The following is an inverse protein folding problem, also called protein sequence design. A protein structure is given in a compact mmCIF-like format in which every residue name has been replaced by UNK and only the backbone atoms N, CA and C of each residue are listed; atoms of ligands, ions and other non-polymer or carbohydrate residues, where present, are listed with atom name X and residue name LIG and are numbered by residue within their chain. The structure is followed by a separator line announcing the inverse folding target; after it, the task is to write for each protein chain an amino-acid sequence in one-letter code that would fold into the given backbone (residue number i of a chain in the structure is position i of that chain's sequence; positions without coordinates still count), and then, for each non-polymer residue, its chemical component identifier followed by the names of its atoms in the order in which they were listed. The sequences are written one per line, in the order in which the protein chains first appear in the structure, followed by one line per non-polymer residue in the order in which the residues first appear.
data_IF_124431107334
#
_entry.id   IF_124431107334
#
_cell.length_a   1.000
_cell.length_b   1.000
_cell.length_c   1.000
_cell.angle_alpha   90.00
_cell.angle_beta   90.00
_cell.angle_gamma   90.00
#
_symmetry.space_group_name_H-M   'P 1'
#
loop_
_entity.id
_entity.type
_entity.pdbx_description
1 polymer ?
#
# COMPACT_ATOMS: atom_id res chain seq x y z
N UNK A 1 -1.35 -23.80 -0.76
CA UNK A 1 -0.45 -23.44 -0.16
C UNK A 1 0.30 -22.72 -1.07
N UNK A 2 0.85 -21.46 -1.15
CA UNK A 2 1.98 -20.73 -1.83
C UNK A 2 3.52 -21.45 -1.66
N UNK A 3 3.57 -21.37 -3.11
CA UNK A 3 5.43 -21.39 -2.61
C UNK A 3 6.18 -20.70 -1.67
N UNK A 4 6.03 -19.14 -2.52
CA UNK A 4 6.65 -18.08 -2.16
C UNK A 4 5.56 -17.02 -2.54
N UNK A 5 6.24 -15.56 -1.72
CA UNK A 5 5.35 -14.26 -1.89
C UNK A 5 5.77 -13.91 -3.57
N UNK A 6 6.39 -14.62 -4.46
CA UNK A 6 5.98 -13.80 -5.87
C UNK A 6 5.39 -14.59 -6.09
N UNK A 7 4.70 -16.25 -6.09
CA UNK A 7 3.48 -16.55 -6.62
C UNK A 7 1.91 -16.19 -5.88
N UNK A 8 2.50 -15.55 -4.91
CA UNK A 8 1.10 -15.67 -4.36
C UNK A 8 0.92 -14.03 -4.70
N UNK A 9 1.72 -13.27 -5.19
CA UNK A 9 1.66 -11.76 -5.70
C UNK A 9 0.83 -12.07 -7.06
N UNK A 10 1.59 -13.02 -8.13
CA UNK A 10 1.05 -12.98 -9.39
C UNK A 10 0.10 -14.10 -9.55
N UNK A 11 -0.60 -14.90 -8.60
CA UNK A 11 -2.16 -15.13 -8.30
C UNK A 11 -3.15 -13.78 -7.96
N UNK A 12 -2.43 -13.00 -7.04
CA UNK A 12 -3.06 -11.76 -6.83
C UNK A 12 -3.59 -10.37 -7.93
N UNK A 13 -2.31 -10.44 -9.08
CA UNK A 13 -2.61 -9.72 -9.87
C UNK A 13 -3.27 -10.07 -10.98
N UNK A 14 -3.83 -11.41 -11.00
CA UNK A 14 -4.58 -12.04 -11.73
C UNK A 14 -5.89 -11.49 -11.64
N UNK A 15 -6.14 -12.05 -9.89
CA UNK A 15 -7.60 -11.44 -9.81
C UNK A 15 -7.40 -9.59 -9.33
N UNK A 16 -6.37 -8.53 -9.88
CA UNK A 16 -6.55 -7.13 -9.85
C UNK A 16 -6.23 -6.85 -11.74
N UNK A 17 -6.28 -7.83 -12.56
CA UNK A 17 -5.80 -7.16 -14.25
C UNK A 17 -7.21 -6.42 -14.56
N UNK A 18 -7.95 -5.94 -13.59
CA UNK A 18 -9.43 -5.06 -14.26
C UNK A 18 -8.78 -3.67 -13.87
N UNK A 19 -7.36 -3.48 -12.93
CA UNK A 19 -6.73 -2.37 -12.88
C UNK A 19 -5.78 -2.06 -13.81
N UNK A 20 -5.27 -2.72 -14.56
CA UNK A 20 -3.87 -2.74 -15.16
C UNK A 20 -4.03 -1.72 -16.04
N UNK A 21 -3.08 -0.87 -16.55
CA UNK A 21 -3.39 0.51 -17.71
C UNK A 21 -4.10 1.43 -16.56
N UNK A 22 -4.22 1.86 -15.56
CA UNK A 22 -5.23 2.86 -14.90
C UNK A 22 -4.35 3.22 -13.75
N UNK A 23 -3.13 2.78 -14.44
CA UNK A 23 -1.89 3.60 -13.58
C UNK A 23 -1.83 3.25 -11.80
N UNK A 24 -2.21 2.19 -11.00
CA UNK A 24 -2.60 2.22 -9.86
C UNK A 24 -1.27 2.36 -8.81
N UNK A 25 -1.71 2.51 -8.02
CA UNK A 25 0.13 3.02 -6.76
C UNK A 25 -0.41 2.04 -5.75
N UNK A 26 0.71 0.94 -6.12
CA UNK A 26 0.55 0.24 -5.31
C UNK A 26 1.28 0.24 -3.64
N UNK A 27 0.80 0.13 -2.91
CA UNK A 27 1.30 0.33 -1.57
C UNK A 27 1.48 -0.72 -0.06
N UNK A 28 2.80 -1.20 -0.64
CA UNK A 28 3.20 -2.90 -0.14
C UNK A 28 3.33 -2.52 1.84
N UNK A 29 2.72 -2.82 2.66
CA UNK A 29 3.20 -3.09 3.94
C UNK A 29 4.61 -3.55 4.08
N UNK A 30 5.68 -2.96 4.55
CA UNK A 30 7.18 -3.30 5.08
C UNK A 30 6.73 -4.37 6.19
N UNK A 31 7.51 -5.21 6.18
CA UNK A 31 8.57 -5.30 4.99
C UNK A 31 8.28 -6.53 4.22
N UNK A 32 7.81 -7.39 4.52
CA UNK A 32 6.93 -9.00 4.00
C UNK A 32 6.35 -8.18 2.56
N UNK A 33 5.46 -7.38 2.57
CA UNK A 33 4.53 -7.08 1.40
C UNK A 33 5.56 -6.61 0.34
N UNK A 34 6.74 -6.01 0.48
CA UNK A 34 7.58 -5.43 -0.82
C UNK A 34 8.04 -6.05 -1.62
N UNK A 35 8.64 -6.84 -1.75
CA UNK A 35 8.25 -7.92 -3.14
C UNK A 35 7.39 -8.47 -4.14
N UNK A 36 6.23 -8.75 -3.26
CA UNK A 36 5.21 -8.49 -3.56
C UNK A 36 4.16 -7.72 -4.22
N UNK A 37 4.54 -6.30 -3.80
CA UNK A 37 4.65 -4.93 -4.26
C UNK A 37 4.87 -4.44 -5.33
N UNK A 38 6.74 -5.10 -5.63
CA UNK A 38 7.37 -4.79 -6.93
C UNK A 38 6.58 -5.73 -8.01
N UNK A 39 6.33 -7.18 -8.15
CA UNK A 39 5.45 -7.44 -9.07
C UNK A 39 4.01 -7.32 -9.38
N UNK A 40 3.06 -7.00 -8.53
CA UNK A 40 2.23 -6.48 -8.84
C UNK A 40 2.15 -5.25 -9.69
N UNK A 41 3.37 -4.15 -9.29
CA UNK A 41 3.94 -2.76 -9.96
C UNK A 41 3.53 -3.31 -11.24
N UNK A 42 4.48 -4.11 -11.43
CA UNK A 42 5.01 -5.06 -13.13
C UNK A 42 4.39 -5.36 -13.86
N UNK A 43 3.04 -5.91 -13.04
CA UNK A 43 1.84 -6.68 -14.00
C UNK A 43 0.82 -5.81 -14.12
N UNK A 44 0.53 -4.81 -13.29
CA UNK A 44 -0.91 -4.03 -13.50
C UNK A 44 -0.04 -2.55 -13.97
N UNK A 45 0.70 -2.51 -14.61
CA UNK A 45 1.66 -1.26 -15.19
C UNK A 45 1.61 -0.10 -14.31
N UNK A 46 1.69 -0.75 -13.09
CA UNK A 46 1.62 0.56 -12.06
C UNK A 46 2.85 0.49 -10.96
N UNK A 47 2.54 2.07 -10.30
CA UNK A 47 3.43 2.99 -9.47
C UNK A 47 3.56 1.89 -8.11
N UNK A 48 5.27 1.96 -7.63
CA UNK A 48 5.28 1.30 -6.08
C UNK A 48 5.92 2.57 -5.11
N UNK A 49 4.90 2.03 -4.30
CA UNK A 49 5.51 2.46 -2.69
C UNK A 49 5.40 1.58 -1.24
N UNK A 50 6.30 2.44 -0.29
CA UNK A 50 5.60 1.71 1.12
C UNK A 50 4.80 3.07 1.55
N UNK A 51 3.66 2.02 2.45
CA UNK A 51 2.80 2.09 3.58
C UNK A 51 3.51 2.09 4.94
N UNK A 52 3.81 3.48 5.46
CA UNK A 52 4.67 3.31 6.89
C UNK A 52 3.37 3.45 7.95
N UNK A 53 3.43 2.80 8.54
CA UNK A 53 2.57 2.19 10.15
C UNK A 53 2.84 2.28 11.01
N UNK A 54 2.21 2.25 12.38
CA UNK A 54 2.84 1.47 13.40
C UNK A 54 2.09 1.44 14.08
N UNK A 55 1.79 0.26 15.21
CA UNK A 55 0.92 0.08 16.47
C UNK A 55 1.48 1.29 17.86
N UNK A 56 0.51 1.82 18.55
CA UNK A 56 0.85 2.25 19.86
C UNK A 56 0.25 1.01 20.50
N UNK A 57 1.24 1.46 21.70
CA UNK A 57 0.82 -0.37 22.23
C UNK A 57 0.49 0.79 23.97
N UNK A 58 -0.51 -0.52 24.38
CA UNK A 58 -0.59 -0.12 26.07
C UNK A 58 0.53 0.27 27.07
N UNK A 59 0.79 0.23 28.08
CA UNK A 59 2.12 0.91 29.12
C UNK A 59 2.00 -0.49 29.47
N UNK A 60 1.66 -1.47 29.74
CA UNK A 60 2.11 -2.74 30.61
C UNK A 60 1.89 -3.85 29.47
N UNK A 61 1.54 -3.58 28.61
CA UNK A 61 0.88 -4.61 27.41
C UNK A 61 1.19 -4.65 25.99
N UNK A 62 2.88 -4.96 25.80
CA UNK A 62 3.19 -3.78 24.36
C UNK A 62 2.62 -4.83 23.47
N UNK A 63 2.13 -6.26 23.42
CA UNK A 63 0.99 -6.85 22.44
C UNK A 63 -0.08 -6.00 21.98
N UNK A 64 -0.38 -5.61 23.29
CA UNK A 64 -2.13 -4.47 22.98
C UNK A 64 -2.08 -3.34 22.11
N UNK A 65 -1.98 -3.12 21.54
CA UNK A 65 -2.60 -2.24 20.45
C UNK A 65 -3.90 -1.62 20.91
N UNK A 66 -3.00 0.02 21.64
CA UNK A 66 -4.36 0.83 22.17
C UNK A 66 -4.62 1.54 20.81
N UNK A 67 -3.84 1.67 19.61
CA UNK A 67 -3.97 2.75 18.22
C UNK A 67 -2.62 2.47 16.88
N UNK A 68 -3.04 3.21 16.37
CA UNK A 68 -1.69 3.47 15.28
C UNK A 68 -1.26 4.59 14.69
N UNK A 69 0.21 4.86 14.94
CA UNK A 69 0.34 6.06 13.79
C UNK A 69 0.76 6.00 12.41
N UNK A 70 0.53 6.96 11.90
CA UNK A 70 1.14 6.75 10.46
C UNK A 70 2.27 8.06 10.19
N UNK A 71 3.26 7.43 9.35
CA UNK A 71 4.71 8.62 8.87
C UNK A 71 4.15 9.93 8.90
N UNK A 72 3.04 10.60 8.66
CA UNK A 72 2.64 12.07 8.99
C UNK A 72 2.10 12.16 10.47
N UNK A 73 2.75 11.17 11.04
CA UNK A 73 2.23 11.53 12.65
C UNK A 73 0.71 11.53 12.87
N UNK A 74 -0.02 10.92 12.34
CA UNK A 74 -1.49 11.11 12.47
C UNK A 74 -1.63 9.48 13.28
N UNK A 75 -2.28 10.26 14.29
CA UNK A 75 -2.47 8.86 15.22
C UNK A 75 -4.18 8.39 15.15
N UNK A 76 -4.91 7.45 15.21
CA UNK A 76 -5.76 7.45 15.47
C UNK A 76 -5.57 6.16 16.87
N UNK A 77 -6.82 6.46 17.78
CA UNK A 77 -6.29 5.65 19.03
C UNK A 77 -8.02 4.66 18.93
N UNK A 78 -7.65 3.54 20.14
CA UNK A 78 -8.97 2.43 20.24
C UNK A 78 -9.92 3.07 21.41
N UNK A 79 -11.26 2.99 21.56
CA UNK A 79 -11.76 3.34 22.40
C UNK A 79 -11.86 2.68 24.02
N UNK A 80 -11.02 1.89 24.07
CA UNK A 80 -10.34 1.06 24.58
C UNK A 80 -9.02 1.93 25.30
N UNK A 81 -8.60 2.62 24.68
CA UNK A 81 -6.83 3.37 25.33
C UNK A 81 -6.86 3.60 26.74
N UNK A 82 -7.94 4.47 27.34
CA UNK A 82 -8.18 4.97 28.24
C UNK A 82 -8.14 4.12 29.54
N UNK A 83 -8.92 2.93 29.18
CA UNK A 83 -9.65 1.89 30.12
C UNK A 83 -8.28 0.42 30.46
N UNK A 84 -7.54 0.72 29.61
CA UNK A 84 -5.86 -0.27 29.94
C UNK A 84 -4.69 0.96 30.11
N UNK A 85 -5.11 2.17 30.75
CA UNK A 85 -4.29 2.90 31.47
C UNK A 85 -2.95 3.67 30.47
N UNK A 86 -3.66 3.99 29.21
CA UNK A 86 -2.88 4.60 28.17
C UNK A 86 -3.35 6.12 28.55
N UNK A 87 -2.55 7.08 29.63
CA UNK A 87 -2.72 8.54 29.87
C UNK A 87 -2.62 9.55 28.57
N UNK A 88 -2.59 10.76 28.66
CA UNK A 88 -2.59 11.59 28.26
C UNK A 88 -0.92 11.71 27.40
N UNK A 89 -0.24 11.56 28.81
CA UNK A 89 1.18 11.53 28.56
C UNK A 89 1.80 10.53 28.36
N UNK A 90 1.64 9.05 28.46
CA UNK A 90 1.91 8.20 27.63
C UNK A 90 1.42 8.55 25.93
N UNK A 91 0.50 8.20 25.87
CA UNK A 91 0.00 8.34 24.50
C UNK A 91 1.16 9.50 23.84
N UNK A 92 1.11 10.70 24.51
CA UNK A 92 1.86 11.52 23.66
C UNK A 92 3.47 10.83 23.53
N UNK A 93 4.08 10.20 24.70
CA UNK A 93 5.40 10.02 24.27
C UNK A 93 5.68 8.71 23.73
N UNK A 94 4.29 7.76 23.45
CA UNK A 94 4.11 6.48 22.50
C UNK A 94 4.22 7.21 21.24
N UNK A 95 3.62 7.84 20.81
CA UNK A 95 3.79 8.54 19.34
C UNK A 95 5.01 9.06 18.84
N UNK A 96 5.70 10.26 19.80
CA UNK A 96 7.05 10.68 19.85
C UNK A 96 7.94 9.23 19.15
N UNK A 97 7.82 8.09 20.08
CA UNK A 97 8.48 7.15 19.77
C UNK A 97 8.43 6.85 18.61
N UNK A 98 7.23 6.41 18.58
CA UNK A 98 7.01 5.33 17.05
C UNK A 98 6.88 6.58 16.02
N UNK A 99 6.83 7.64 15.56
CA UNK A 99 7.54 8.59 14.94
C UNK A 99 8.79 8.53 14.55
N UNK A 100 9.38 8.75 15.91
CA UNK A 100 11.11 8.62 15.26
C UNK A 100 11.65 7.25 14.50
N UNK A 101 10.76 6.12 14.87
CA UNK A 101 10.80 4.62 14.14
C UNK A 101 10.43 5.03 13.03
N UNK A 102 9.15 5.18 12.35
CA UNK A 102 8.51 5.67 10.87
C UNK A 102 9.35 6.29 10.17
N UNK A 103 10.30 7.84 10.97
CA UNK A 103 10.54 9.05 10.17
C UNK A 103 12.30 7.97 9.75
N UNK A 104 12.79 7.08 11.07
CA UNK A 104 14.13 6.41 10.65
C UNK A 104 13.77 5.82 9.68
N UNK A 105 12.90 4.41 9.12
CA UNK A 105 12.73 3.90 7.90
C UNK A 105 11.95 4.81 7.04
N UNK A 106 11.60 5.59 7.27
CA UNK A 106 11.14 6.13 5.64
C UNK A 106 12.42 6.72 5.07
N UNK A 107 13.51 7.45 5.55
CA UNK A 107 14.97 7.89 5.21
C UNK A 107 15.76 7.05 4.78
N UNK A 108 15.50 5.75 5.10
CA UNK A 108 15.88 4.30 5.01
C UNK A 108 15.44 4.05 3.41
N UNK A 109 14.19 3.64 3.34
CA UNK A 109 13.42 3.11 2.34
C UNK A 109 13.25 4.24 1.10
N UNK A 110 13.57 5.33 1.47
CA UNK A 110 12.92 6.68 0.02
C UNK A 110 14.29 7.75 0.75
N UNK A 111 15.60 7.58 0.16
CA UNK A 111 16.11 8.39 0.73
C UNK A 111 16.50 9.89 0.44
N UNK A 112 15.58 9.70 -0.89
CA UNK A 112 16.12 10.74 -1.53
C UNK A 112 15.02 11.52 -2.52
N UNK A 113 13.64 11.45 -2.12
CA UNK A 113 12.65 10.84 -2.70
C UNK A 113 11.18 11.01 -1.31
N UNK A 114 10.23 12.49 -1.89
CA UNK A 114 8.92 11.95 -1.04
C UNK A 114 8.50 10.68 -1.50
N UNK A 115 6.94 10.31 -0.20
CA UNK A 115 6.25 9.27 -0.71
C UNK A 115 5.29 9.92 -2.08
N UNK A 116 5.50 9.15 -2.50
CA UNK A 116 4.13 9.11 -3.59
C UNK A 116 2.96 9.32 -3.10
N UNK A 117 2.31 10.75 -4.03
CA UNK A 117 0.90 11.18 -3.49
C UNK A 117 -0.35 9.92 -3.90
N UNK A 118 -1.02 9.81 -2.89
CA UNK A 118 -2.08 9.43 -2.76
C UNK A 118 -3.36 9.57 -3.35
N UNK A 119 -3.50 11.19 -3.12
CA UNK A 119 -4.91 11.91 -3.44
C UNK A 119 -5.33 11.57 -5.39
N UNK A 120 -7.14 11.37 -4.90
CA UNK A 120 -7.50 11.01 -6.36
C UNK A 120 -6.68 9.96 -7.14
N UNK A 121 -6.32 8.97 -6.51
CA UNK A 121 -5.49 7.56 -7.26
C UNK A 121 -6.33 6.57 -7.08
N UNK A 122 -6.64 5.61 -7.73
CA UNK A 122 -6.57 4.00 -7.34
C UNK A 122 -5.48 3.31 -6.68
N UNK A 123 -5.93 2.79 -5.35
CA UNK A 123 -4.47 2.72 -4.74
C UNK A 123 -4.78 1.05 -3.93
N UNK A 124 -4.20 0.47 -4.31
CA UNK A 124 -3.82 -1.14 -4.07
C UNK A 124 -2.78 -1.38 -2.76
N UNK A 125 -3.31 -1.27 -1.67
CA UNK A 125 -2.29 -1.91 -0.20
C UNK A 125 -2.81 -3.44 -0.17
N UNK A 126 -1.10 -4.02 -0.15
CA UNK A 126 -0.93 -5.00 -0.14
C UNK A 126 -0.16 -5.87 1.02
N UNK A 127 -0.54 -6.73 1.67
CA UNK A 127 0.29 -7.58 2.93
C UNK A 127 0.67 -8.82 2.18
N UNK A 128 1.64 -9.74 3.15
CA UNK A 128 1.79 -11.21 3.09
C UNK A 128 0.66 -11.99 3.55
N UNK A 129 -0.33 -11.52 4.16
CA UNK A 129 -1.37 -11.99 5.11
C UNK A 129 -1.91 -11.47 6.17
N UNK A 130 -2.96 -12.36 6.61
CA UNK A 130 -3.45 -11.05 7.69
C UNK A 130 -4.10 -12.38 8.69
N UNK A 131 -3.44 -12.30 9.67
CA UNK A 131 -3.50 -12.54 10.85
C UNK A 131 -4.63 -12.32 11.75
N UNK A 132 -4.27 -11.07 12.47
CA UNK A 132 -5.03 -9.89 13.11
C UNK A 132 -5.91 -8.90 12.40
N UNK A 133 -5.16 -8.51 11.22
CA UNK A 133 -5.38 -7.13 10.16
C UNK A 133 -4.93 -6.18 11.04
N UNK A 134 -4.58 -6.14 11.72
CA UNK A 134 -3.99 -4.74 12.94
C UNK A 134 -3.39 -3.54 11.89
N UNK A 135 -2.33 -4.44 11.21
CA UNK A 135 -1.70 -3.71 10.46
C UNK A 135 -1.88 -2.93 8.92
N UNK A 136 -2.70 -3.72 8.50
CA UNK A 136 -3.36 -3.38 7.70
C UNK A 136 -4.79 -2.42 7.98
N UNK A 137 -5.65 -2.85 8.93
CA UNK A 137 -6.50 -1.86 9.66
C UNK A 137 -5.87 -0.21 9.75
N UNK A 138 -4.50 -0.38 10.63
CA UNK A 138 -3.56 0.79 10.08
C UNK A 138 -3.42 1.86 8.53
N UNK A 139 -2.88 0.77 8.11
CA UNK A 139 -2.92 1.25 6.32
C UNK A 139 -3.61 1.84 5.65
N UNK A 140 -4.73 1.02 6.09
CA UNK A 140 -6.05 1.76 5.34
C UNK A 140 -6.45 2.99 5.66
N UNK A 141 -6.49 2.94 7.09
CA UNK A 141 -7.23 4.34 7.41
C UNK A 141 -6.27 5.49 7.35
N UNK A 142 -5.07 4.89 7.12
CA UNK A 142 -4.05 6.03 7.20
C UNK A 142 -3.90 6.86 5.57
N UNK A 143 -4.20 5.42 4.72
CA UNK A 143 -4.14 5.59 3.24
C UNK A 143 -5.53 6.69 3.09
N UNK A 144 -7.00 5.57 3.50
CA UNK A 144 -8.35 6.29 3.17
C UNK A 144 -8.61 8.32 3.78
N UNK A 145 -7.69 8.70 4.66
CA UNK A 145 -7.34 10.04 4.74
C UNK A 145 -6.78 11.00 4.12
N UNK A 146 -5.67 10.07 3.20
CA UNK A 146 -5.28 10.94 1.66
C UNK A 146 -6.51 11.36 0.76
N UNK A 147 -7.34 10.54 1.07
CA UNK A 147 -8.44 10.23 0.04
C UNK A 147 -8.21 9.85 -1.69
N UNK A 148 -7.88 8.95 -1.65
CA UNK A 148 -7.64 8.15 -2.56
C UNK A 148 -9.10 8.01 -3.76
N UNK A 149 -9.22 7.70 -4.79
CA UNK A 149 -10.09 7.96 -5.68
C UNK A 149 -10.85 6.52 -5.78
N UNK A 150 -10.05 5.34 -5.03
CA UNK A 150 -10.47 4.11 -4.69
C UNK A 150 -9.42 3.42 -4.46
N UNK A 151 -9.65 2.86 -3.35
CA UNK A 151 -8.90 1.97 -2.29
C UNK A 151 -9.43 0.63 -2.07
N UNK A 152 -8.36 -0.09 -2.69
CA UNK A 152 -8.43 -1.60 -2.62
C UNK A 152 -7.07 -2.25 -1.60
N UNK A 153 -7.84 -3.45 -0.72
CA UNK A 153 -7.01 -4.45 -0.20
C UNK A 153 -6.77 -5.47 -0.76
N UNK A 154 -5.44 -6.22 -0.81
CA UNK A 154 -5.16 -7.29 -1.48
C UNK A 154 -4.14 -7.96 -0.63
N UNK A 155 -4.84 -9.48 -0.01
CA UNK A 155 -3.95 -9.87 0.50
C UNK A 155 -4.18 -11.66 -0.53
N UNK A 156 -2.90 -12.68 -0.01
CA UNK A 156 -3.32 -14.13 -0.30
C UNK A 156 -3.86 -14.74 0.48
N UNK A 157 -4.08 -14.66 2.01
CA UNK A 157 -4.37 -15.74 2.87
C UNK A 157 -4.73 -14.23 4.02
N UNK A 158 -5.79 -14.67 5.04
CA UNK A 158 -6.24 -13.78 5.86
C UNK A 158 -7.11 -15.09 6.82
N UNK A 159 -7.35 -14.95 7.84
CA UNK A 159 -8.14 -15.00 8.86
C UNK A 159 -9.56 -14.81 8.70
N UNK A 160 -10.43 -14.98 9.10
CA UNK A 160 -12.19 -15.00 8.63
C UNK A 160 -12.52 -13.50 9.40
N UNK A 161 -11.71 -13.54 10.70
CA UNK A 161 -12.08 -12.20 11.85
C UNK A 161 -11.36 -10.93 11.19
N UNK A 162 -9.84 -11.22 10.61
CA UNK A 162 -9.37 -10.16 10.22
C UNK A 162 -9.84 -9.62 9.02
N UNK A 163 -10.00 -10.62 7.51
CA UNK A 163 -10.70 -9.85 6.65
C UNK A 163 -12.40 -9.43 6.62
N UNK A 164 -12.99 -9.68 7.70
CA UNK A 164 -14.53 -9.01 7.85
C UNK A 164 -14.13 -7.48 8.22
N UNK A 165 -12.92 -7.63 9.10
CA UNK A 165 -12.41 -6.15 10.17
C UNK A 165 -11.99 -5.30 8.66
N UNK A 166 -11.26 -5.69 7.96
CA UNK A 166 -10.51 -5.15 7.23
C UNK A 166 -11.60 -4.37 6.26
N UNK A 167 -12.33 -5.21 5.32
CA UNK A 167 -13.50 -5.10 4.33
C UNK A 167 -14.26 -3.74 4.71
N UNK A 168 -14.73 -3.43 5.76
CA UNK A 168 -15.26 -2.33 6.20
C UNK A 168 -14.79 -1.06 5.73
N UNK A 169 -13.29 -1.10 5.51
CA UNK A 169 -12.61 0.11 5.32
C UNK A 169 -11.87 0.39 3.72
N UNK A 170 -11.70 -0.68 3.05
CA UNK A 170 -12.13 -0.24 1.95
C UNK A 170 -13.14 -0.78 0.97
N UNK A 171 -12.68 0.13 -0.71
CA UNK A 171 -14.08 -0.50 -1.58
C UNK A 171 -13.88 -1.29 -2.14
N UNK A 172 -13.34 -2.16 -2.16
CA UNK A 172 -12.75 -3.53 -2.45
C UNK A 172 -11.21 -4.30 -1.91
N UNK A 173 -11.84 -5.51 -1.33
CA UNK A 173 -10.86 -6.70 -0.64
C UNK A 173 -10.65 -7.46 -1.21
N UNK A 174 -9.23 -7.92 -1.92
CA UNK A 174 -9.48 -8.87 -2.39
C UNK A 174 -8.78 -10.09 -1.76
N UNK A 175 -8.63 -11.27 -1.28
CA UNK A 175 -8.67 -12.52 -0.81
C UNK A 175 -8.29 -13.63 -1.46
N UNK A 176 -7.23 -14.37 -1.32
CA UNK A 176 -7.09 -15.40 -1.92
C UNK A 176 -7.63 -16.36 -1.37
N UNK A 177 -7.06 -16.91 0.02
CA UNK A 177 -7.59 -18.19 0.47
C UNK A 177 -8.11 -17.54 2.09
N UNK A 178 -9.08 -18.33 2.23
CA UNK A 178 -9.63 -18.40 3.76
C UNK A 178 -9.53 -19.45 4.24
N UNK A 179 -8.82 -20.07 5.03
CA UNK A 179 -8.54 -21.31 5.46
C UNK A 179 -9.28 -21.08 6.93
N UNK A 180 -9.90 -22.15 7.33
CA UNK A 180 -10.58 -22.09 8.46
C UNK A 180 -9.80 -22.73 10.14
N UNK A 181 -8.57 -22.95 9.53
CA UNK A 181 -7.82 -23.34 10.68
C UNK A 181 -6.63 -21.80 10.31
N UNK A 182 -6.38 -21.25 10.88
CA UNK A 182 -5.55 -20.10 10.70
C UNK A 182 -4.51 -19.83 11.98
N UNK A 183 -2.87 -19.64 11.97
CA UNK A 183 -2.45 -19.87 13.39
C UNK A 183 -1.25 -18.84 13.29
N UNK A 184 -0.58 -18.83 11.77
CA UNK A 184 0.24 -17.66 11.19
C UNK A 184 0.27 -17.40 10.01
N UNK A 185 0.48 -16.81 9.21
CA UNK A 185 1.05 -16.18 8.04
C UNK A 185 1.41 -17.19 7.37
N UNK A 186 3.12 -17.25 7.66
CA UNK A 186 3.91 -18.16 7.03
C UNK A 186 3.52 -19.45 7.35
N UNK A 187 2.40 -20.40 7.82
CA UNK A 187 2.07 -21.83 7.44
C UNK A 187 1.38 -21.58 6.23
N UNK A 188 0.66 -20.66 5.39
CA UNK A 188 0.63 -21.29 3.82
C UNK A 188 1.34 -20.61 3.01
N UNK A 189 2.96 -20.56 3.15
CA UNK A 189 3.59 -20.49 2.50
C UNK A 189 4.83 -21.57 2.40
N UNK A 190 5.43 -22.23 1.30
CA UNK A 190 6.48 -23.32 1.31
C UNK A 190 8.07 -22.82 2.27
N UNK A 191 8.26 -21.64 1.09
CA UNK A 191 8.94 -20.54 1.80
C UNK A 191 8.99 -19.35 2.30
N UNK A 192 8.83 -18.74 3.52
CA UNK A 192 8.35 -17.48 3.91
C UNK A 192 10.00 -16.95 4.60
N UNK A 193 10.80 -16.84 4.04
CA UNK A 193 12.26 -15.76 4.76
C UNK A 193 11.76 -14.63 4.84
N UNK A 194 12.88 -14.17 6.10
CA UNK A 194 12.14 -12.78 6.55
C UNK A 194 12.81 -11.59 5.78
N UNK A 195 11.96 -10.69 5.28
CA UNK A 195 13.01 -9.91 4.21
C UNK A 195 13.33 -8.74 5.08
N UNK A 196 14.69 -8.52 4.99
CA UNK A 196 15.66 -7.31 5.44
C UNK A 196 15.22 -5.86 5.22
N UNK A 197 15.62 -4.58 5.93
CA UNK A 197 15.35 -3.57 6.04
C UNK A 197 15.80 -2.97 4.44
N UNK A 198 17.20 -3.86 4.11
CA UNK A 198 18.12 -3.63 3.16
C UNK A 198 17.75 -3.99 1.68
N UNK A 199 17.03 -5.02 1.53
CA UNK A 199 15.95 -5.65 0.77
C UNK A 199 14.73 -4.93 0.15
N UNK A 200 14.34 -4.33 1.51
CA UNK A 200 12.96 -3.17 1.06
C UNK A 200 13.60 -2.26 0.32
N UNK A 201 14.77 -1.24 0.38
CA UNK A 201 15.33 -0.35 -0.09
C UNK A 201 15.90 -0.43 -1.33
N UNK A 202 16.16 -1.62 -1.90
CA UNK A 202 16.55 -2.17 -3.29
C UNK A 202 15.32 -1.83 -3.76
N UNK A 203 14.53 -2.62 -3.59
CA UNK A 203 13.39 -2.90 -4.24
C UNK A 203 12.83 -1.25 -4.37
N UNK A 204 12.56 -0.53 -3.61
CA UNK A 204 12.15 1.04 -3.75
C UNK A 204 12.92 1.61 -4.69
N UNK A 205 14.59 1.40 -4.44
CA UNK A 205 15.39 1.71 -5.87
C UNK A 205 15.17 1.11 -6.95
N UNK A 206 15.26 0.10 -7.30
CA UNK A 206 14.92 -0.70 -8.67
C UNK A 206 13.86 0.03 -9.86
N UNK A 207 12.66 0.75 -9.02
CA UNK A 207 11.84 1.55 -9.20
C UNK A 207 12.23 2.44 -10.33
N UNK A 208 13.13 3.55 -10.34
CA UNK A 208 13.95 3.87 -11.17
C UNK A 208 14.14 3.75 -12.47
N UNK A 209 14.02 2.28 -12.50
CA UNK A 209 13.94 1.35 -14.31
C UNK A 209 12.78 1.34 -14.96
N UNK A 210 11.50 1.74 -14.34
CA UNK A 210 10.57 1.30 -14.87
C UNK A 210 9.79 3.27 -15.52
N UNK A 211 10.03 3.81 -16.76
CA UNK A 211 9.87 5.19 -16.79
C UNK A 211 8.16 5.57 -16.58
N UNK A 212 7.68 6.00 -16.33
CA UNK A 212 6.18 6.98 -16.63
C UNK A 212 5.61 6.52 -17.61
N UNK A 213 4.88 5.56 -17.84
CA UNK A 213 4.23 5.90 -19.36
C UNK A 213 3.73 7.04 -20.01
N UNK A 214 4.39 7.13 -21.21
CA UNK A 214 4.46 8.99 -21.71
C UNK A 214 2.79 8.63 -22.36
N UNK A 215 2.05 9.00 -21.48
CA UNK A 215 0.76 8.96 -21.65
C UNK A 215 0.26 10.81 -22.12
N UNK A 216 0.57 11.30 -22.21
CA UNK A 216 0.95 12.91 -22.18
C UNK A 216 0.93 13.69 -23.56
N UNK A 217 1.48 13.04 -24.26
CA UNK A 217 1.87 13.29 -25.81
C UNK A 217 1.14 13.31 -27.06
N UNK A 218 -0.02 12.54 -27.18
CA UNK A 218 -0.66 12.05 -28.11
C UNK A 218 -1.99 12.85 -28.15
N UNK A 219 -2.01 13.63 -27.20
CA UNK A 219 -3.55 14.62 -27.75
C UNK A 219 -3.04 16.40 -28.08
N UNK A 220 -1.72 16.75 -28.39
CA UNK A 220 -1.12 17.58 -28.66
C UNK A 220 -1.08 18.09 -30.47
N UNK A 221 -0.80 16.40 -31.30
CA UNK A 221 0.07 16.23 -32.78
C UNK A 221 -1.73 16.01 -33.45
N UNK A 222 -2.68 15.80 -32.94
CA UNK A 222 -3.89 15.47 -34.04
C UNK A 222 -4.57 17.16 -33.79
N UNK A 223 -4.27 18.03 -33.36
CA UNK A 223 -4.94 19.36 -33.57
C UNK A 223 -4.62 20.11 -34.22
N UNK A 224 -3.07 20.17 -34.72
CA UNK A 224 -2.40 20.85 -35.74
C UNK A 224 -2.34 20.46 -37.21
N UNK A 225 -2.96 19.13 -37.50
CA UNK A 225 -3.35 19.28 -38.85
C UNK A 225 -4.74 19.20 -39.29
N UNK A 226 -5.60 19.28 -38.72
CA UNK A 226 -6.58 20.28 -39.34
C UNK A 226 -6.92 21.43 -39.79
N UNK A 227 -5.91 22.62 -39.26
CA UNK A 227 -5.78 24.00 -39.64
C UNK A 227 -4.83 24.28 -40.86
N UNK A 228 -4.42 23.49 -41.38
CA UNK A 228 -3.86 23.51 -42.54
C UNK A 228 -4.30 23.29 -43.80
N UNK A 229 -4.96 22.52 -43.41
CA UNK A 229 -6.02 22.36 -45.24
C UNK A 229 -7.45 23.14 -45.39
N UNK A 230 -7.26 24.00 -44.70
CA UNK A 230 -8.27 25.33 -45.10
C UNK A 230 -8.11 26.57 -45.49
N UNK A 231 -6.97 27.01 -45.78
CA UNK A 231 -6.25 28.03 -46.44
C UNK A 231 -5.90 28.13 -47.73
N UNK A 232 -6.20 27.23 -48.26
CA UNK A 232 -5.45 27.23 -50.10
C UNK A 232 -6.68 26.89 -50.84
N UNK A 233 -7.78 27.42 -50.88
CA UNK A 233 -8.91 27.73 -51.62
C UNK A 233 -9.61 28.89 -51.77
N UNK A 234 -9.13 29.90 -51.32
CA UNK A 234 -9.27 31.42 -51.38
C UNK A 234 -8.75 32.29 -52.27
N UNK A 235 -7.95 31.75 -53.17
CA UNK A 235 -6.95 32.90 -54.67
C UNK A 235 -7.02 32.49 -55.83
N UNK A 236 -8.37 32.64 -56.42
CA UNK A 236 -8.32 32.04 -57.65
C UNK A 236 -10.19 32.21 -58.18
N UNK A 237 -10.34 33.33 -58.62
CA UNK A 237 -11.66 34.10 -58.83
C UNK A 237 -11.75 35.02 -58.75
#
# INVERSE_FOLDING_TARGET
MFKDRIEAAELLAQRLLRYRGQAPLILAIPRGAVPMGVELAQQLDGELDVVLVRKLCAPLQPELAIGAIDEGGHATLAHHAAAVGATPAWITAEKTRQTQVLQQRARMYRPMRPPVPVRGRLVIVVDDGLATGATMIAALTAVRRQRPARLVCAVPVASREALARVQALADETVCLSLPPLFQAVGQFYEHFPQVSDDEVAQCLNQRSLFPRGSASQAKSSASRRIGAAASLAASSG
#
